data_IF_703817613237
#
_entry.id   IF_703817613237
#
_cell.length_a   1.000
_cell.length_b   1.000
_cell.length_c   1.000
_cell.angle_alpha   90.00
_cell.angle_beta   90.00
_cell.angle_gamma   90.00
#
_symmetry.space_group_name_H-M   'P 1'
#
loop_
_entity.id
_entity.type
_entity.pdbx_description
1 polymer ?
#
# COMPACT_ATOMS: atom_id res chain seq x y z
N UNK A 1 5.97 21.38 -2.17
CA UNK A 1 5.59 20.37 -3.02
C UNK A 1 6.63 19.36 -3.61
N UNK A 2 6.70 18.43 -3.46
CA UNK A 2 7.77 17.76 -4.32
C UNK A 2 7.47 16.82 -5.24
N UNK A 3 7.91 17.66 -6.64
CA UNK A 3 7.17 17.31 -7.74
C UNK A 3 7.53 15.62 -8.09
N UNK A 4 6.70 15.08 -7.57
CA UNK A 4 6.99 12.90 -7.87
C UNK A 4 6.39 13.25 -9.16
N UNK A 5 7.16 12.73 -10.64
CA UNK A 5 6.40 11.97 -11.34
C UNK A 5 6.00 10.52 -11.39
N UNK A 6 6.04 9.96 -10.08
CA UNK A 6 6.04 8.92 -9.98
C UNK A 6 4.33 8.65 -9.28
N UNK A 7 3.20 7.84 -9.67
CA UNK A 7 2.11 7.61 -9.42
C UNK A 7 2.17 6.64 -8.48
N UNK A 8 1.27 6.38 -7.03
CA UNK A 8 1.34 4.97 -6.09
C UNK A 8 0.41 4.80 -6.76
N UNK A 9 -0.26 5.05 -7.71
CA UNK A 9 -1.47 4.41 -8.59
C UNK A 9 -1.55 3.88 -9.66
N UNK A 10 -2.08 2.47 -9.69
CA UNK A 10 -1.38 1.77 -10.60
C UNK A 10 -3.08 1.16 -11.57
N UNK A 11 -3.59 1.67 -12.84
CA UNK A 11 -4.27 1.12 -13.06
C UNK A 11 -3.99 -0.36 -14.19
N UNK A 12 -4.18 -1.38 -14.27
CA UNK A 12 -3.71 -2.21 -15.25
C UNK A 12 -4.54 -1.96 -16.47
N UNK A 13 -3.80 -2.46 -17.47
CA UNK A 13 -3.72 -2.40 -19.12
C UNK A 13 -4.37 -3.90 -19.43
N UNK A 14 -3.83 -5.03 -18.41
CA UNK A 14 -3.93 -6.52 -19.09
C UNK A 14 -4.61 -6.95 -17.80
N UNK A 15 -5.47 -8.00 -17.49
CA UNK A 15 -5.82 -8.67 -16.31
C UNK A 15 -4.49 -9.23 -15.58
N UNK A 16 -4.93 -8.89 -14.22
CA UNK A 16 -4.32 -8.60 -13.35
C UNK A 16 -3.53 -10.61 -13.30
N UNK A 17 -2.16 -10.73 -12.71
CA UNK A 17 -1.86 -12.26 -12.40
C UNK A 17 -1.95 -12.59 -10.76
N UNK A 18 -2.55 -11.48 -10.04
CA UNK A 18 -2.90 -11.60 -8.57
C UNK A 18 -3.60 -12.96 -8.80
N UNK A 19 -3.94 -13.79 -7.34
CA UNK A 19 -5.45 -14.24 -7.02
C UNK A 19 -6.37 -13.89 -7.05
N UNK A 20 -6.54 -12.51 -6.52
CA UNK A 20 -7.59 -11.43 -6.73
C UNK A 20 -8.80 -11.71 -7.71
N UNK A 21 -9.39 -11.87 -7.96
CA UNK A 21 -10.77 -12.10 -8.40
C UNK A 21 -11.27 -10.52 -9.12
N UNK A 22 -11.10 -10.04 -10.00
CA UNK A 22 -11.73 -8.70 -10.23
C UNK A 22 -10.50 -7.21 -10.43
N UNK A 23 -9.46 -8.12 -9.98
CA UNK A 23 -8.05 -7.08 -9.70
C UNK A 23 -7.67 -6.31 -11.12
N UNK A 24 -7.48 -5.27 -10.55
CA UNK A 24 -8.26 -3.70 -11.28
C UNK A 24 -7.36 -2.78 -11.72
N UNK A 25 -6.91 -2.62 -10.12
CA UNK A 25 -6.01 -1.08 -9.60
C UNK A 25 -5.19 -1.53 -8.63
N UNK A 26 -3.82 -1.07 -8.78
CA UNK A 26 -3.19 -1.00 -7.18
C UNK A 26 -3.22 0.17 -6.91
N UNK A 27 -2.99 0.38 -5.14
CA UNK A 27 -2.12 1.97 -4.77
C UNK A 27 -1.28 1.15 -3.82
N UNK A 28 -0.04 1.25 -4.13
CA UNK A 28 1.48 1.20 -3.80
C UNK A 28 1.49 2.14 -2.54
N UNK A 29 1.46 1.12 -1.02
CA UNK A 29 1.44 1.71 0.65
C UNK A 29 2.44 1.97 1.14
N UNK A 30 3.33 1.11 0.41
CA UNK A 30 5.14 1.35 1.10
C UNK A 30 5.70 0.89 0.00
N UNK A 31 6.89 1.56 -0.25
CA UNK A 31 8.39 1.12 -1.00
C UNK A 31 9.49 1.71 -0.40
N UNK A 32 10.73 1.50 -0.75
CA UNK A 32 11.63 1.84 -0.40
C UNK A 32 11.89 3.18 -1.46
N UNK A 33 12.00 4.70 -0.86
CA UNK A 33 12.55 5.65 -1.10
C UNK A 33 14.05 6.07 -0.76
N UNK A 34 14.58 6.83 -1.99
CA UNK A 34 15.91 7.25 -1.88
C UNK A 34 15.60 8.80 -2.10
N UNK A 35 15.95 9.74 -1.68
CA UNK A 35 16.21 11.10 -2.19
C UNK A 35 17.41 11.29 -2.75
N UNK A 36 17.46 12.72 -3.57
CA UNK A 36 18.22 13.12 -4.12
C UNK A 36 18.17 14.40 -4.56
N UNK A 37 18.56 15.39 -4.26
CA UNK A 37 18.57 16.76 -4.76
C UNK A 37 16.72 17.12 -4.86
N UNK A 38 15.90 17.13 -4.10
CA UNK A 38 14.79 17.00 -3.78
C UNK A 38 13.67 16.12 -4.99
N UNK A 39 14.33 15.33 -5.43
CA UNK A 39 13.53 14.12 -6.22
C UNK A 39 13.72 12.76 -5.06
N UNK A 40 12.44 12.05 -5.42
CA UNK A 40 12.47 10.75 -4.66
C UNK A 40 12.67 9.91 -5.71
N UNK A 41 13.13 8.89 -5.55
CA UNK A 41 13.27 7.58 -6.37
C UNK A 41 12.68 6.56 -5.77
N UNK A 42 12.00 5.81 -6.16
CA UNK A 42 10.98 4.06 -5.46
C UNK A 42 11.61 3.24 -5.88
N UNK A 43 12.41 2.49 -4.86
CA UNK A 43 12.52 1.14 -5.75
C UNK A 43 11.68 0.14 -4.90
N UNK A 44 11.70 -1.05 -5.74
CA UNK A 44 10.60 -1.97 -5.01
C UNK A 44 11.40 -3.67 -4.48
N UNK A 45 12.32 -3.35 -3.89
CA UNK A 45 12.99 -4.12 -2.73
C UNK A 45 11.98 -4.50 -1.78
N UNK A 46 12.00 -3.41 -1.13
CA UNK A 46 10.41 -3.41 -0.66
C UNK A 46 9.23 -3.34 -0.75
N UNK A 47 8.09 -3.84 -0.47
CA UNK A 47 6.99 -3.04 -1.28
C UNK A 47 5.49 -3.74 -0.39
N UNK A 48 4.75 -2.56 -0.44
CA UNK A 48 3.14 -3.72 -0.27
C UNK A 48 2.25 -2.71 -0.94
N UNK A 49 1.85 -3.27 -2.02
CA UNK A 49 0.45 -3.06 -2.93
C UNK A 49 -1.04 -3.63 -2.60
N UNK A 50 -1.65 -2.48 -2.44
CA UNK A 50 -3.16 -2.84 -1.90
C UNK A 50 -4.20 -2.85 -3.08
N UNK A 51 -4.96 -3.90 -3.56
CA UNK A 51 -5.36 -4.57 -4.86
C UNK A 51 -6.81 -4.12 -4.77
N UNK A 52 -7.39 -3.54 -5.75
CA UNK A 52 -8.85 -3.03 -5.77
C UNK A 52 -9.48 -3.01 -7.00
N UNK A 53 -10.84 -3.30 -6.72
CA UNK A 53 -11.83 -3.79 -8.00
C UNK A 53 -11.70 -2.83 -8.91
N UNK A 54 -12.56 -2.56 -9.89
CA UNK A 54 -12.64 -1.50 -11.14
C UNK A 54 -13.78 -0.73 -10.52
N UNK A 55 -14.11 -0.58 -9.44
CA UNK A 55 -14.85 0.33 -8.75
C UNK A 55 -14.35 0.93 -7.40
N UNK A 56 -12.85 0.00 -6.98
CA UNK A 56 -12.25 0.88 -5.79
C UNK A 56 -12.27 0.24 -4.66
N UNK A 57 -13.16 -0.98 -4.65
CA UNK A 57 -13.02 -1.77 -3.28
C UNK A 57 -11.57 -2.51 -3.21
N UNK A 58 -11.58 -2.70 -1.73
CA UNK A 58 -10.15 -3.35 -1.65
C UNK A 58 -10.42 -4.90 -1.51
N UNK A 59 -9.46 -5.60 -1.93
CA UNK A 59 -9.58 -6.72 -2.94
C UNK A 59 -8.28 -7.85 -1.54
N UNK A 60 -7.24 -7.28 -1.44
CA UNK A 60 -6.51 -7.49 -0.50
C UNK A 60 -4.69 -7.14 -0.71
N UNK A 61 -3.67 -7.48 -0.64
CA UNK A 61 -2.52 -6.88 -0.34
C UNK A 61 -0.96 -7.90 -1.24
N UNK A 62 -0.78 -7.31 -1.73
CA UNK A 62 0.34 -7.98 -2.33
C UNK A 62 1.93 -7.43 -1.12
N UNK A 63 2.75 -8.65 -1.21
CA UNK A 63 4.28 -8.08 -0.24
C UNK A 63 5.42 -8.50 -1.37
N UNK A 64 6.53 -7.53 -1.37
CA UNK A 64 7.71 -8.14 -1.13
C UNK A 64 7.86 -9.42 -0.79
N UNK A 65 8.97 -10.03 -1.24
CA UNK A 65 9.45 -11.21 -0.49
C UNK A 65 10.44 -11.08 0.59
N UNK A 66 10.90 -9.62 0.42
CA UNK A 66 11.74 -9.30 1.98
C UNK A 66 11.01 -9.16 3.04
N UNK A 67 9.83 -8.48 2.41
CA UNK A 67 8.94 -8.13 3.61
C UNK A 67 7.99 -9.02 3.90
N UNK A 68 8.28 -10.28 3.49
CA UNK A 68 7.68 -11.61 3.69
C UNK A 68 8.68 -12.36 4.18
N UNK A 69 9.25 -12.12 4.64
CA UNK A 69 10.56 -12.90 5.03
C UNK A 69 10.79 -12.26 6.52
N UNK A 70 10.53 -11.00 6.68
CA UNK A 70 10.77 -10.45 7.95
C UNK A 70 9.46 -10.84 8.81
N UNK A 71 8.24 -11.23 8.19
CA UNK A 71 7.08 -11.05 8.69
C UNK A 71 6.91 -12.83 9.78
N UNK A 72 7.70 -13.74 8.82
CA UNK A 72 8.30 -15.07 9.24
C UNK A 72 6.91 -16.03 9.46
N UNK A 73 5.63 -15.49 8.76
CA UNK A 73 4.39 -16.16 9.45
C UNK A 73 3.97 -16.92 8.63
N UNK A 74 4.60 -17.53 7.44
CA UNK A 74 4.42 -18.58 6.42
C UNK A 74 2.80 -17.75 5.84
N UNK A 75 2.51 -16.72 5.32
CA UNK A 75 1.14 -16.67 4.97
C UNK A 75 1.47 -16.40 3.45
N UNK A 76 2.68 -15.93 2.60
CA UNK A 76 2.57 -16.21 1.43
C UNK A 76 3.34 -14.64 0.84
N UNK A 77 2.75 -14.75 -0.26
CA UNK A 77 2.95 -12.92 -0.82
C UNK A 77 1.78 -12.30 -0.77
N UNK A 78 0.65 -13.23 -0.80
CA UNK A 78 -0.85 -12.62 -0.87
C UNK A 78 -1.43 -12.62 0.56
N UNK A 79 -2.37 -11.45 0.57
CA UNK A 79 -2.83 -11.33 1.67
C UNK A 79 -4.21 -10.65 1.47
N UNK A 80 -5.04 -11.36 2.62
CA UNK A 80 -6.86 -11.02 2.61
C UNK A 80 -7.11 -10.88 4.01
N UNK A 81 -8.01 -10.23 4.14
CA UNK A 81 -9.04 -9.39 5.43
C UNK A 81 -8.02 -9.17 6.70
N UNK A 82 -8.63 -10.31 7.72
CA UNK A 82 -7.54 -9.92 8.98
C UNK A 82 -6.17 -10.17 8.40
N UNK A 83 -5.46 -10.98 7.77
CA UNK A 83 -4.33 -11.28 7.34
C UNK A 83 -3.34 -10.10 6.93
N UNK A 84 -4.48 -9.50 5.74
CA UNK A 84 -4.20 -8.11 5.03
C UNK A 84 -3.71 -7.07 6.58
N UNK A 85 -4.78 -7.53 7.06
CA UNK A 85 -4.76 -5.91 8.22
C UNK A 85 -3.59 -5.76 9.48
N UNK A 86 -3.45 -7.18 9.91
CA UNK A 86 -2.02 -7.36 11.22
C UNK A 86 -1.01 -7.16 10.30
N UNK A 87 -0.80 -7.13 8.44
CA UNK A 87 0.70 -6.63 7.90
C UNK A 87 0.83 -5.23 7.44
N UNK A 88 -0.59 -4.66 7.64
CA UNK A 88 -0.79 -3.03 7.26
C UNK A 88 -0.63 -2.53 8.82
N UNK A 89 -1.04 -2.89 9.54
CA UNK A 89 -0.83 -2.81 11.13
C UNK A 89 0.72 -2.68 11.56
N UNK A 90 1.22 -3.94 11.07
CA UNK A 90 2.67 -3.90 11.24
C UNK A 90 3.52 -3.28 10.65
N UNK A 91 3.64 -3.26 9.83
CA UNK A 91 3.80 -2.14 8.85
C UNK A 91 3.81 -0.30 9.02
N UNK A 92 2.71 0.06 9.63
CA UNK A 92 2.30 1.34 9.95
C UNK A 92 2.92 2.53 10.03
N UNK A 93 4.41 2.74 10.96
CA UNK A 93 5.35 3.60 10.71
C UNK A 93 5.75 3.78 9.49
N UNK A 94 6.56 3.08 8.46
CA UNK A 94 6.52 2.92 7.26
C UNK A 94 5.64 2.97 6.07
N UNK A 95 4.77 2.81 6.34
CA UNK A 95 3.50 3.23 5.18
C UNK A 95 3.21 4.63 6.03
N UNK A 96 3.40 5.15 6.99
CA UNK A 96 2.94 6.28 7.37
C UNK A 96 4.08 7.68 6.77
N UNK A 97 5.33 7.11 6.39
CA UNK A 97 6.54 7.58 5.93
C UNK A 97 6.30 7.63 4.60
N UNK A 98 6.19 6.80 3.79
CA UNK A 98 6.14 6.34 2.66
C UNK A 98 4.80 7.17 1.98
N UNK A 99 3.41 7.49 2.38
CA UNK A 99 2.84 7.79 1.94
C UNK A 99 2.70 9.57 2.13
N UNK A 100 3.52 9.77 3.48
CA UNK A 100 3.60 11.39 3.68
C UNK A 100 4.26 12.38 2.34
N UNK A 101 4.97 11.45 1.10
CA UNK A 101 5.36 11.39 0.16
C UNK A 101 4.68 12.40 -1.38
N UNK A 102 3.82 11.13 -1.29
CA UNK A 102 2.31 11.35 -2.18
C UNK A 102 0.92 11.80 -1.46
N UNK A 103 0.75 12.54 -0.56
CA UNK A 103 0.02 13.08 0.38
C UNK A 103 -1.41 13.32 -0.64
N UNK A 104 -0.76 13.92 -1.44
CA UNK A 104 -1.63 14.65 -2.67
C UNK A 104 -2.54 13.53 -3.70
N UNK A 105 -2.15 12.55 -3.44
CA UNK A 105 -2.53 11.40 -4.29
C UNK A 105 -3.21 10.96 -3.47
N UNK A 106 -3.24 10.88 -2.23
CA UNK A 106 -4.35 10.14 -1.10
C UNK A 106 -5.22 10.88 -0.82
N UNK A 107 -4.94 11.94 -0.72
CA UNK A 107 -6.41 13.27 -0.78
C UNK A 107 -7.25 12.86 -1.69
N UNK A 108 -6.76 13.08 -3.20
CA UNK A 108 -7.55 12.85 -4.41
C UNK A 108 -8.45 11.60 -4.49
N UNK A 109 -7.50 10.18 -3.67
CA UNK A 109 -8.29 9.49 -3.63
C UNK A 109 -9.46 8.58 -2.59
N UNK A 110 -9.03 9.42 -1.75
CA UNK A 110 -10.10 8.74 -0.31
C UNK A 110 -10.48 10.05 0.38
N UNK A 111 -10.33 11.67 -0.20
CA UNK A 111 -10.77 12.62 0.30
C UNK A 111 -10.17 13.36 1.92
N UNK A 112 -8.54 12.65 1.85
CA UNK A 112 -8.57 12.96 3.49
C UNK A 112 -6.65 12.88 2.90
N UNK A 113 -5.70 14.08 3.98
CA UNK A 113 -4.25 13.79 3.45
C UNK A 113 -3.63 12.43 4.44
N UNK A 114 -2.65 12.08 3.76
CA UNK A 114 -1.83 10.74 4.54
C UNK A 114 -2.26 10.29 5.59
N UNK A 115 -1.82 11.37 6.55
CA UNK A 115 -1.60 10.95 7.59
C UNK A 115 -3.20 11.34 8.23
N UNK A 116 -4.11 11.95 8.00
CA UNK A 116 -4.94 11.68 8.54
C UNK A 116 -6.12 10.23 8.10
N UNK A 117 -6.08 9.90 7.10
CA UNK A 117 -6.12 8.62 6.35
C UNK A 117 -5.84 7.50 7.35
N UNK A 118 -4.48 7.28 7.31
CA UNK A 118 -4.10 6.06 8.17
C UNK A 118 -4.00 6.34 9.39
N UNK A 119 -4.27 7.18 10.14
CA UNK A 119 -4.76 7.49 11.35
C UNK A 119 -6.47 6.63 11.93
N UNK A 120 -7.14 6.94 11.22
CA UNK A 120 -8.34 6.35 11.38
C UNK A 120 -8.37 5.02 10.58
N UNK A 121 -7.55 4.88 9.85
CA UNK A 121 -7.54 3.16 9.09
C UNK A 121 -6.77 2.58 10.49
N UNK A 122 -5.94 3.16 10.68
CA UNK A 122 -5.13 2.48 12.36
C UNK A 122 -6.20 1.96 13.26
N UNK A 123 -6.91 2.93 13.59
CA UNK A 123 -7.92 2.83 14.84
C UNK A 123 -8.51 1.50 14.53
N UNK A 124 -9.55 1.51 13.05
CA UNK A 124 -10.41 0.80 12.51
C UNK A 124 -10.15 -0.69 12.63
N UNK A 125 -8.47 -1.01 11.77
CA UNK A 125 -8.50 -2.18 11.64
C UNK A 125 -7.84 -2.75 12.71
N UNK A 126 -7.21 -1.99 14.10
CA UNK A 126 -7.64 -2.65 14.79
C UNK A 126 -8.54 -3.44 15.87
N UNK A 127 -9.58 -2.69 15.71
CA UNK A 127 -10.61 -3.31 15.77
C UNK A 127 -11.53 -4.34 15.18
N UNK A 128 -10.82 -4.50 13.87
CA UNK A 128 -11.05 -6.01 13.15
C UNK A 128 -10.60 -7.04 12.93
N UNK A 129 -8.74 -6.67 13.61
CA UNK A 129 -8.19 -7.73 13.90
C UNK A 129 -8.08 -8.63 15.28
N UNK A 130 -8.83 -7.97 16.23
CA UNK A 130 -8.73 -8.29 17.81
C UNK A 130 -10.04 -9.61 17.69
#
# INVERSE_FOLDING_TARGET
MKDSKHSIVRKYVRQSRSPFVGDDSTILLLATVTEDNDQIAVSYDRYIYLHRDQVGRWLGISISKAVEAELTDGGGKYRENASALKVLLHYHSHIKTFLSYFSDEIEAIFGLDSETWLYACKARWKKLTQ
#
